data_IF_122789544226
#
_entry.id   IF_122789544226
#
_cell.length_a   1.000
_cell.length_b   1.000
_cell.length_c   1.000
_cell.angle_alpha   90.00
_cell.angle_beta   90.00
_cell.angle_gamma   90.00
#
_symmetry.space_group_name_H-M   'P 1'
#
loop_
_entity.id
_entity.type
_entity.pdbx_description
1 polymer ?
#
# COMPACT_ATOMS: atom_id res chain seq x y z
N UNK A 1 24.25 3.99 -4.73
CA UNK A 1 24.21 3.04 -5.38
C UNK A 1 22.81 2.84 -5.31
N UNK A 2 21.63 2.21 -5.80
CA UNK A 2 20.24 1.85 -5.95
C UNK A 2 19.61 0.98 -5.33
N UNK A 3 18.88 1.15 -4.77
CA UNK A 3 18.52 0.03 -3.46
C UNK A 3 19.49 -1.47 -3.08
N UNK A 4 19.20 -1.58 -2.16
CA UNK A 4 19.28 -3.46 -1.95
C UNK A 4 18.17 -3.61 -2.01
N UNK A 5 17.66 -4.73 -2.83
CA UNK A 5 16.58 -5.77 -2.59
C UNK A 5 16.31 -6.37 -1.39
N UNK A 6 17.67 -6.79 0.11
CA UNK A 6 17.41 -6.79 0.79
C UNK A 6 16.53 -6.14 2.12
N UNK A 7 16.97 -4.92 1.85
CA UNK A 7 16.25 -3.62 2.72
C UNK A 7 14.58 -3.05 2.31
N UNK A 8 14.56 -3.11 1.00
CA UNK A 8 13.74 -2.94 0.55
C UNK A 8 12.21 -4.00 0.88
N UNK A 9 12.46 -5.49 0.86
CA UNK A 9 11.65 -6.44 1.12
C UNK A 9 11.36 -6.36 2.72
N UNK A 10 12.37 -5.80 3.98
CA UNK A 10 12.26 -5.66 5.33
C UNK A 10 11.17 -4.63 5.48
N UNK A 11 11.32 -3.37 4.61
CA UNK A 11 10.26 -2.30 4.84
C UNK A 11 9.39 -2.47 4.12
N UNK A 12 8.98 -3.26 2.96
CA UNK A 12 7.56 -3.30 2.51
C UNK A 12 6.65 -4.57 3.46
N UNK A 13 7.58 -5.89 3.94
CA UNK A 13 6.74 -6.05 4.50
C UNK A 13 6.19 -5.46 5.91
N UNK A 14 7.04 -4.25 6.48
CA UNK A 14 6.45 -3.76 7.66
C UNK A 14 5.19 -2.71 7.17
N UNK A 15 5.61 -2.15 6.40
CA UNK A 15 4.37 -0.95 6.01
C UNK A 15 3.75 -1.77 5.61
N UNK A 16 3.27 -3.07 4.63
CA UNK A 16 2.73 -4.29 4.91
C UNK A 16 1.74 -4.20 6.03
N UNK A 17 2.12 -4.89 6.53
CA UNK A 17 1.61 -5.00 8.36
C UNK A 17 1.12 -4.10 9.11
N UNK A 18 1.85 -2.78 9.14
CA UNK A 18 1.02 -1.04 9.63
C UNK A 18 -0.13 -1.17 8.96
N UNK A 19 -0.40 -1.08 7.49
CA UNK A 19 -1.66 -0.77 6.86
C UNK A 19 -2.32 -1.80 7.11
N UNK A 20 -2.12 -2.74 6.93
CA UNK A 20 -3.11 -4.12 7.08
C UNK A 20 -3.62 -3.79 8.59
N UNK A 21 -2.80 -3.97 9.29
CA UNK A 21 -3.45 -3.46 10.83
C UNK A 21 -4.09 -2.65 10.84
N UNK A 22 -3.91 -1.40 10.68
CA UNK A 22 -4.70 0.06 10.73
C UNK A 22 -5.97 -0.37 9.83
N UNK A 23 -6.36 -0.95 8.74
CA UNK A 23 -7.17 -0.92 8.30
C UNK A 23 -8.12 -1.99 8.41
N UNK A 24 -7.89 -3.01 9.46
CA UNK A 24 -8.31 -4.18 9.83
C UNK A 24 -9.38 -3.22 11.13
N UNK A 25 -8.40 -2.26 12.03
CA UNK A 25 -8.75 -1.87 12.66
C UNK A 25 -9.88 -0.69 12.99
N UNK A 26 -10.04 -0.09 11.69
CA UNK A 26 -10.47 0.99 11.26
C UNK A 26 -11.63 0.47 10.43
N UNK A 27 -11.87 -1.03 10.03
CA UNK A 27 -12.90 -1.36 9.79
C UNK A 27 -13.67 -2.73 10.44
N UNK A 28 -15.28 -2.13 10.65
CA UNK A 28 -15.65 -3.30 11.35
C UNK A 28 -16.24 -4.26 10.15
N UNK A 29 -15.21 -4.85 9.49
CA UNK A 29 -15.30 -6.16 8.55
C UNK A 29 -14.75 -7.35 9.09
N UNK A 30 -15.74 -8.46 8.62
CA UNK A 30 -15.75 -9.43 9.25
C UNK A 30 -14.60 -10.38 8.21
N UNK A 31 -13.90 -11.27 9.25
CA UNK A 31 -12.77 -11.98 8.93
C UNK A 31 -12.82 -12.54 7.59
N UNK A 32 -13.79 -13.26 6.95
CA UNK A 32 -13.72 -13.42 5.82
C UNK A 32 -13.11 -12.67 4.73
N UNK A 33 -13.31 -11.62 4.76
CA UNK A 33 -13.00 -10.33 3.90
C UNK A 33 -11.50 -9.33 4.10
N UNK A 34 -10.77 -10.42 5.08
CA UNK A 34 -9.51 -10.10 5.77
C UNK A 34 -8.93 -9.83 4.56
N UNK A 35 -8.59 -11.14 3.30
CA UNK A 35 -8.51 -11.27 2.44
C UNK A 35 -8.49 -10.31 1.25
N UNK A 36 -9.38 -9.39 0.62
CA UNK A 36 -9.64 -8.14 0.12
C UNK A 36 -8.71 -7.47 0.83
N UNK A 37 -8.93 -7.31 2.35
CA UNK A 37 -8.39 -5.96 2.65
C UNK A 37 -6.73 -6.31 2.52
N UNK A 38 -6.21 -7.20 2.73
CA UNK A 38 -4.52 -7.16 2.51
C UNK A 38 -4.48 -6.80 1.28
N UNK A 39 -5.24 -7.53 -0.13
CA UNK A 39 -4.95 -7.10 -1.28
C UNK A 39 -5.26 -5.71 -1.96
N UNK A 40 -6.39 -5.03 -1.02
CA UNK A 40 -6.41 -3.17 -1.20
C UNK A 40 -5.12 -2.77 -0.21
N UNK A 41 -4.61 -3.28 0.60
CA UNK A 41 -3.81 -2.30 1.12
C UNK A 41 -2.52 -2.45 0.18
N UNK A 42 -2.17 -3.64 -0.01
CA UNK A 42 -1.09 -3.42 -1.53
C UNK A 42 -0.57 -2.50 -2.74
N UNK A 43 -2.24 -1.57 -2.82
CA UNK A 43 -2.42 -1.04 -3.95
C UNK A 43 -1.70 0.34 -3.58
N UNK A 44 -1.99 0.95 -2.56
CA UNK A 44 -1.30 2.22 -1.96
C UNK A 44 -0.03 2.07 -1.85
N UNK A 45 0.52 0.61 -1.16
CA UNK A 45 1.91 0.86 -0.95
C UNK A 45 2.79 0.57 -2.12
N UNK A 46 2.01 -0.17 -3.19
CA UNK A 46 3.26 0.22 -4.14
C UNK A 46 3.37 1.60 -4.86
N UNK A 47 2.28 2.50 -4.51
CA UNK A 47 2.30 3.75 -5.22
C UNK A 47 2.48 4.98 -4.41
N UNK A 48 3.00 4.60 -3.26
CA UNK A 48 3.54 5.92 -1.74
C UNK A 48 4.55 5.41 -1.97
N UNK A 49 5.75 6.77 -2.12
CA UNK A 49 7.15 6.79 -1.90
C UNK A 49 7.73 6.55 -0.01
N UNK A 50 8.93 5.94 -0.40
CA UNK A 50 9.11 5.62 1.13
C UNK A 50 10.27 6.62 1.51
N UNK A 51 10.47 6.65 2.84
CA UNK A 51 11.21 7.54 3.82
C UNK A 51 12.71 7.47 2.65
N UNK A 52 13.15 6.17 2.16
CA UNK A 52 14.47 6.11 1.82
C UNK A 52 14.46 6.51 0.26
N UNK A 53 13.54 6.23 -0.40
CA UNK A 53 13.48 6.64 -2.15
C UNK A 53 12.48 7.61 -2.58
N UNK A 54 12.86 8.57 -2.90
CA UNK A 54 11.48 9.96 -3.55
C UNK A 54 11.19 8.96 -5.03
N UNK A 55 10.75 7.52 -5.21
CA UNK A 55 10.55 6.58 -6.16
C UNK A 55 9.31 5.67 -5.35
N UNK A 56 8.27 5.55 -5.98
CA UNK A 56 7.23 4.14 -5.39
C UNK A 56 8.25 3.19 -5.98
N UNK A 57 7.73 2.22 -5.24
CA UNK A 57 7.84 0.37 -6.01
C UNK A 57 7.13 0.57 -7.65
N UNK A 58 5.79 1.20 -7.95
CA UNK A 58 5.97 1.09 -8.85
C UNK A 58 6.43 1.53 -9.70
N UNK A 59 6.88 3.02 -9.43
CA UNK A 59 7.71 3.40 -10.85
C UNK A 59 9.37 2.96 -11.18
N UNK A 60 9.77 2.22 -9.28
CA UNK A 60 10.76 1.04 -10.12
C UNK A 60 11.17 0.00 -10.42
N UNK A 61 9.60 -0.41 -10.81
CA UNK A 61 9.31 -1.51 -11.38
C UNK A 61 8.98 -1.58 -12.44
N UNK A 62 8.04 -0.34 -12.96
CA UNK A 62 7.23 -0.36 -14.49
C UNK A 62 8.11 1.26 -15.06
N UNK A 63 8.72 1.94 -14.83
CA UNK A 63 9.53 3.47 -14.87
C UNK A 63 8.24 4.11 -15.12
N UNK A 64 6.77 4.21 -14.62
CA UNK A 64 5.90 5.19 -14.99
C UNK A 64 5.19 5.54 -13.94
N UNK A 65 5.28 6.79 -13.36
CA UNK A 65 4.44 7.60 -12.87
C UNK A 65 3.53 7.10 -12.38
N UNK A 66 2.98 6.68 -10.74
CA UNK A 66 1.85 6.48 -10.67
C UNK A 66 0.71 7.30 -10.59
N UNK A 67 -0.42 7.61 -11.22
CA UNK A 67 -1.96 8.08 -10.88
C UNK A 67 -2.27 7.54 -9.37
N UNK A 68 -2.55 8.62 -8.48
CA UNK A 68 -2.80 8.35 -6.81
C UNK A 68 -4.24 8.85 -6.72
N UNK A 69 -4.84 9.71 -7.82
CA UNK A 69 -5.87 10.76 -7.38
C UNK A 69 -7.57 9.90 -7.38
N UNK A 70 -7.13 9.03 -7.71
CA UNK A 70 -8.41 7.73 -7.06
C UNK A 70 -8.23 7.10 -6.14
N UNK A 71 -7.59 7.20 -5.49
CA UNK A 71 -7.78 6.68 -4.30
C UNK A 71 -8.54 7.70 -3.12
N UNK A 72 -8.91 6.54 -2.84
CA UNK A 72 -10.24 7.43 -1.83
C UNK A 72 -9.32 6.91 -0.34
N UNK A 73 -9.94 7.33 0.99
CA UNK A 73 -9.85 7.31 2.57
C UNK A 73 -11.17 6.20 2.48
N UNK A 74 -10.16 4.86 3.44
CA UNK A 74 -11.41 3.67 3.18
C UNK A 74 -12.09 4.05 4.06
N UNK A 75 -13.11 3.56 3.99
CA UNK A 75 -14.62 3.24 4.52
C UNK A 75 -15.45 5.09 3.53
N UNK A 76 -15.01 5.62 3.08
CA UNK A 76 -15.88 6.75 1.99
C UNK A 76 -16.78 6.17 1.80
N UNK A 77 -18.52 6.93 2.04
CA UNK A 77 -19.58 6.17 0.76
C UNK A 77 -19.11 5.71 -0.57
N UNK A 78 -19.42 4.98 -0.85
CA UNK A 78 -19.34 5.21 -2.64
C UNK A 78 -20.09 5.99 -3.31
N UNK A 79 -19.88 6.74 -4.10
CA UNK A 79 -20.74 7.61 -4.91
C UNK A 79 -21.60 6.55 -5.42
N UNK A 80 -23.11 7.24 -5.58
CA UNK A 80 -24.27 6.41 -6.02
C UNK A 80 -24.03 6.98 -7.96
#
# INVERSE_FOLDING_TARGET
MPGKPSMNGVTERRNQTLMVRSMISHSSLPEPLWGELIMHSLYPLQRVPTKIVNKTPYELWTNKTPSIKHLHIWGCPAKA
#
